data_IF_737536155733
#
_entry.id   IF_737536155733
#
_cell.length_a   1.000
_cell.length_b   1.000
_cell.length_c   1.000
_cell.angle_alpha   90.00
_cell.angle_beta   90.00
_cell.angle_gamma   90.00
#
_symmetry.space_group_name_H-M   'P 1'
#
loop_
_entity.id
_entity.type
_entity.pdbx_description
1 polymer ?
#
# COMPACT_ATOMS: atom_id res chain seq x y z
N UNK A 1 -37.69 1.15 -14.86
CA UNK A 1 -36.85 1.68 -15.42
C UNK A 1 -36.44 2.88 -13.77
N UNK A 2 -35.70 2.54 -13.00
CA UNK A 2 -34.90 3.37 -12.02
C UNK A 2 -33.78 4.23 -12.58
N UNK A 3 -34.07 5.56 -12.76
CA UNK A 3 -33.15 5.75 -12.97
C UNK A 3 -31.80 6.12 -11.90
N UNK A 4 -30.64 5.88 -11.86
CA UNK A 4 -29.65 6.26 -11.21
C UNK A 4 -29.85 7.46 -11.15
N UNK A 5 -29.89 8.26 -10.24
CA UNK A 5 -29.68 9.63 -9.94
C UNK A 5 -28.04 9.62 -9.63
N UNK A 6 -27.76 10.20 -10.65
CA UNK A 6 -26.04 10.74 -11.06
C UNK A 6 -25.60 11.76 -10.64
N UNK A 7 -25.77 11.58 -8.85
CA UNK A 7 -25.59 12.67 -7.92
C UNK A 7 -24.58 13.07 -8.34
N UNK A 8 -23.58 14.24 -9.25
CA UNK A 8 -22.50 15.08 -9.35
C UNK A 8 -21.86 15.78 -8.55
N UNK A 9 -21.79 14.79 -7.72
CA UNK A 9 -20.68 15.75 -6.42
C UNK A 9 -19.69 15.61 -6.69
N UNK A 10 -18.60 16.42 -7.00
CA UNK A 10 -17.43 16.82 -7.14
C UNK A 10 -17.01 15.64 -6.15
N UNK A 11 -15.67 14.73 -6.38
CA UNK A 11 -14.93 14.15 -5.58
C UNK A 11 -13.90 14.99 -5.21
N UNK A 12 -13.65 14.78 -3.99
CA UNK A 12 -12.99 15.39 -3.16
C UNK A 12 -11.66 14.42 -3.48
N UNK A 13 -10.69 14.91 -3.84
CA UNK A 13 -9.45 14.57 -4.27
C UNK A 13 -8.20 14.80 -3.12
N UNK A 14 -7.16 14.30 -2.18
CA UNK A 14 -6.14 14.82 -1.86
C UNK A 14 -5.30 13.94 -2.34
N UNK A 15 -4.27 14.71 -2.77
CA UNK A 15 -3.03 14.18 -3.26
C UNK A 15 -2.27 13.73 -2.09
N UNK A 16 -1.50 12.37 -2.43
CA UNK A 16 -0.77 12.14 -1.11
C UNK A 16 0.98 11.98 -1.88
N UNK A 17 1.83 12.51 -1.68
CA UNK A 17 2.96 12.90 -2.87
C UNK A 17 4.08 11.87 -1.81
N UNK A 18 4.98 11.39 -2.20
CA UNK A 18 6.10 11.04 -1.57
C UNK A 18 6.60 11.89 -0.49
N UNK A 19 6.55 11.32 0.56
CA UNK A 19 7.46 12.20 1.88
C UNK A 19 8.70 12.62 1.76
N UNK A 20 9.15 14.04 1.81
CA UNK A 20 10.39 14.36 1.61
C UNK A 20 11.29 14.09 2.29
N UNK A 21 11.08 13.61 3.74
CA UNK A 21 11.50 13.60 4.76
C UNK A 21 11.46 12.23 5.16
N UNK A 22 11.00 11.24 4.90
CA UNK A 22 11.18 9.76 4.99
C UNK A 22 11.67 9.09 3.97
N UNK A 23 12.61 8.03 4.38
CA UNK A 23 13.30 7.03 3.61
C UNK A 23 12.37 6.01 3.71
N UNK A 24 11.39 5.60 3.62
CA UNK A 24 10.23 4.42 2.85
C UNK A 24 10.81 4.12 1.97
N UNK A 25 10.73 2.50 1.70
CA UNK A 25 11.27 1.93 0.22
C UNK A 25 10.01 2.28 -0.65
N UNK A 26 8.88 1.79 -0.32
CA UNK A 26 7.69 2.15 -1.14
C UNK A 26 7.26 3.77 -1.35
N UNK A 27 7.17 5.04 -0.25
CA UNK A 27 6.91 6.14 -0.47
C UNK A 27 7.51 7.20 0.03
N UNK A 28 8.51 6.94 -0.13
CA UNK A 28 9.45 7.68 0.81
C UNK A 28 10.05 8.65 -0.13
N UNK A 29 10.55 9.87 -0.15
CA UNK A 29 10.95 11.08 -1.15
C UNK A 29 12.54 11.14 -0.89
N UNK A 30 12.97 10.68 0.51
CA UNK A 30 14.17 10.60 0.92
C UNK A 30 14.99 9.50 0.82
N UNK A 31 14.44 8.36 -0.18
CA UNK A 31 14.89 7.40 -0.36
C UNK A 31 15.62 6.95 -2.01
N UNK A 32 16.60 7.69 -2.25
CA UNK A 32 16.98 7.69 -3.79
C UNK A 32 16.75 6.34 -4.43
N UNK A 33 16.92 5.50 -3.82
CA UNK A 33 16.25 3.66 -4.08
C UNK A 33 15.44 3.35 -3.98
N UNK A 34 13.85 4.15 -3.26
CA UNK A 34 12.82 4.12 -3.12
C UNK A 34 12.12 4.01 -4.17
N UNK A 35 10.67 3.41 -4.57
CA UNK A 35 9.67 3.82 -5.77
C UNK A 35 9.20 4.98 -6.02
N UNK A 36 9.22 5.68 -4.64
CA UNK A 36 8.47 7.18 -4.54
C UNK A 36 6.61 6.84 -5.03
N UNK A 37 5.93 5.86 -4.59
CA UNK A 37 5.24 5.97 -4.91
C UNK A 37 4.19 6.95 -4.28
N UNK A 38 3.43 7.95 -5.26
CA UNK A 38 2.24 8.56 -5.27
C UNK A 38 0.48 8.10 -5.22
N UNK A 39 -0.14 8.92 -4.22
CA UNK A 39 -1.61 7.95 -3.48
C UNK A 39 -1.74 9.67 -3.97
N UNK A 40 -3.79 8.90 -4.23
CA UNK A 40 -4.70 10.17 -3.94
C UNK A 40 -5.80 9.26 -2.60
N UNK A 41 -5.56 10.12 -1.66
CA UNK A 41 -7.06 9.68 -1.15
C UNK A 41 -8.51 10.43 -1.51
N UNK A 42 -8.94 9.30 -1.87
CA UNK A 42 -10.82 9.74 -2.50
C UNK A 42 -11.09 9.72 -1.27
N UNK A 43 -11.58 10.93 -0.75
CA UNK A 43 -12.62 10.91 0.25
C UNK A 43 -13.64 10.83 0.35
N UNK A 44 -14.46 11.20 -1.19
CA UNK A 44 -15.78 10.66 -1.60
C UNK A 44 -16.09 9.19 -1.60
N UNK A 45 -15.44 8.60 -1.89
CA UNK A 45 -15.26 6.84 -2.12
C UNK A 45 -14.89 6.59 -0.99
N UNK A 46 -13.94 7.01 -0.45
CA UNK A 46 -13.39 6.40 0.89
C UNK A 46 -12.19 5.44 0.22
N UNK A 47 -11.17 5.65 -0.74
CA UNK A 47 -10.31 4.99 -1.00
C UNK A 47 -8.99 5.14 -1.32
N UNK A 48 -8.31 4.62 -1.09
CA UNK A 48 -6.51 5.24 -1.60
C UNK A 48 -6.46 4.62 -3.39
N UNK A 49 -5.87 5.43 -3.86
CA UNK A 49 -5.81 5.12 -5.58
C UNK A 49 -4.50 5.54 -5.66
N UNK A 50 -4.04 5.21 -6.78
CA UNK A 50 -2.82 5.10 -7.33
C UNK A 50 -2.82 4.41 -8.55
N UNK A 51 -1.81 5.48 -9.19
CA UNK A 51 -1.16 5.02 -11.10
C UNK A 51 -0.12 4.94 -10.78
N UNK A 52 0.26 4.16 -11.97
CA UNK A 52 1.89 3.53 -11.59
C UNK A 52 2.55 3.35 -13.33
N UNK A 53 3.41 3.40 -13.94
CA UNK A 53 4.29 2.94 -14.75
C UNK A 53 5.64 2.15 -14.08
N UNK A 54 5.83 1.39 -13.96
CA UNK A 54 7.48 0.78 -13.33
C UNK A 54 7.93 0.04 -14.64
N UNK A 55 9.24 0.13 -14.41
CA UNK A 55 10.52 0.09 -15.31
C UNK A 55 10.89 -0.65 -14.99
N UNK A 56 12.25 -1.28 -15.75
CA UNK A 56 13.19 -2.82 -15.86
C UNK A 56 13.71 -2.96 -14.57
N UNK A 57 13.63 -1.72 -13.81
CA UNK A 57 14.40 -1.80 -12.65
C UNK A 57 13.48 -2.69 -11.47
N UNK A 58 12.25 -2.93 -11.45
CA UNK A 58 11.24 -3.50 -10.84
C UNK A 58 11.11 -5.07 -11.48
N UNK A 59 11.67 -5.70 -12.74
CA UNK A 59 11.41 -6.52 -12.62
C UNK A 59 11.35 -8.20 -12.12
N UNK A 60 10.87 -9.12 -12.26
CA UNK A 60 11.28 -10.41 -11.66
C UNK A 60 11.34 -11.61 -12.31
N UNK A 61 9.95 -12.03 -13.61
CA UNK A 61 10.34 -12.75 -14.26
C UNK A 61 10.64 -11.46 -15.39
N UNK A 62 11.01 -12.16 -16.84
CA UNK A 62 11.47 -11.56 -18.23
C UNK A 62 9.88 -10.90 -18.81
N UNK A 63 10.06 -9.24 -18.88
CA UNK A 63 9.40 -8.35 -19.16
C UNK A 63 8.15 -8.12 -17.87
N UNK A 64 7.94 -8.66 -16.93
CA UNK A 64 7.20 -8.91 -15.52
C UNK A 64 7.89 -8.51 -14.36
N UNK A 65 6.68 -7.70 -13.49
CA UNK A 65 7.41 -7.29 -12.52
C UNK A 65 7.14 -8.24 -11.17
N UNK A 66 8.17 -7.85 -10.18
CA UNK A 66 8.46 -8.70 -9.45
C UNK A 66 7.55 -8.74 -8.57
N UNK A 67 6.91 -10.23 -8.01
CA UNK A 67 5.77 -10.24 -7.32
C UNK A 67 5.89 -9.47 -5.94
N UNK A 68 6.96 -9.68 -5.50
CA UNK A 68 7.30 -8.87 -4.05
C UNK A 68 6.88 -6.81 -4.74
N UNK A 69 7.41 -6.56 -5.52
CA UNK A 69 7.09 -5.33 -5.94
C UNK A 69 5.26 -4.77 -6.35
N UNK A 70 4.86 -6.21 -6.44
CA UNK A 70 3.52 -6.10 -6.56
C UNK A 70 2.32 -6.18 -4.95
N UNK A 71 3.41 -6.81 -4.80
CA UNK A 71 3.05 -6.51 -2.95
C UNK A 71 3.56 -5.34 -1.87
N UNK A 72 4.32 -4.70 -2.61
CA UNK A 72 4.66 -3.89 -1.87
C UNK A 72 4.03 -2.85 -2.38
N UNK A 73 3.20 -2.80 -3.36
CA UNK A 73 2.12 -1.31 -4.15
C UNK A 73 0.66 -1.75 -3.24
N UNK A 74 0.27 -3.15 -3.11
CA UNK A 74 -0.68 -3.57 -2.52
C UNK A 74 -0.39 -2.96 -1.02
N UNK A 75 0.81 -3.19 -0.45
CA UNK A 75 0.69 -3.00 1.25
C UNK A 75 0.88 -1.64 1.46
N UNK A 76 1.41 -0.96 0.12
CA UNK A 76 1.47 0.78 0.28
C UNK A 76 0.05 1.52 0.33
N UNK A 77 -0.97 0.75 -0.47
CA UNK A 77 -1.90 1.63 -0.70
C UNK A 77 -3.07 1.08 0.20
N UNK A 78 -2.93 -0.17 0.81
CA UNK A 78 -3.86 -0.34 2.25
C UNK A 78 -3.49 0.49 2.87
N UNK A 79 -1.86 0.27 3.52
CA UNK A 79 -1.55 0.66 4.36
C UNK A 79 -2.03 2.56 4.96
N UNK A 80 -2.02 2.95 3.91
CA UNK A 80 -2.17 4.75 3.72
C UNK A 80 -4.18 4.44 4.02
N UNK A 81 -5.11 3.82 3.75
CA UNK A 81 -6.30 3.81 4.63
C UNK A 81 -6.25 4.39 5.82
N UNK A 82 -4.73 3.81 6.97
CA UNK A 82 -5.00 4.29 8.33
C UNK A 82 -5.05 5.71 8.23
N UNK A 83 -4.73 6.75 6.90
CA UNK A 83 -4.99 8.07 7.68
C UNK A 83 -6.38 8.83 7.21
N UNK A 84 -7.35 7.69 7.16
CA UNK A 84 -8.74 8.26 7.43
C UNK A 84 -8.90 8.15 8.98
N UNK A 85 -8.27 7.98 9.67
CA UNK A 85 -8.22 7.85 11.49
C UNK A 85 -7.59 8.37 11.74
N UNK A 86 -6.20 9.10 11.01
CA UNK A 86 -5.33 9.62 11.84
C UNK A 86 -4.40 8.95 12.69
N UNK A 87 -4.28 6.81 12.22
CA UNK A 87 -4.15 6.27 13.02
C UNK A 87 -2.61 6.28 12.50
N UNK A 88 -1.48 5.54 13.26
CA UNK A 88 0.06 5.18 13.06
C UNK A 88 -0.96 3.69 13.05
N UNK A 89 -0.30 2.94 11.99
CA UNK A 89 -0.25 1.33 12.03
C UNK A 89 0.70 0.42 11.44
N UNK A 90 0.86 -0.48 11.98
CA UNK A 90 1.87 -1.59 10.95
C UNK A 90 1.38 -2.72 10.35
N UNK A 91 1.52 -3.38 9.20
CA UNK A 91 0.98 -4.60 8.94
C UNK A 91 1.57 -5.63 9.64
N UNK A 92 0.33 -6.23 9.87
CA UNK A 92 1.12 -7.47 10.77
C UNK A 92 0.43 -8.76 10.00
N UNK A 93 -0.06 -8.61 8.84
CA UNK A 93 -0.28 -9.74 8.22
C UNK A 93 -0.55 -9.21 6.66
N UNK A 94 -0.20 -10.14 5.52
CA UNK A 94 -0.60 -9.47 3.90
C UNK A 94 -0.82 -10.60 3.49
N UNK A 95 -1.55 -10.94 3.08
CA UNK A 95 -2.04 -11.80 1.73
C UNK A 95 -2.24 -11.29 0.47
N UNK A 96 -1.26 -11.86 -0.70
CA UNK A 96 -1.78 -11.50 -2.17
C UNK A 96 -1.88 -12.65 -2.82
N UNK A 97 -3.18 -12.21 -3.84
CA UNK A 97 -3.51 -13.17 -4.64
C UNK A 97 -3.02 -12.44 -6.05
N UNK A 98 -2.10 -13.38 -6.91
CA UNK A 98 -1.64 -12.79 -8.17
C UNK A 98 -2.46 -14.06 -9.24
N UNK A 99 -3.59 -13.06 -10.09
CA UNK A 99 -4.32 -13.50 -11.17
C UNK A 99 -3.44 -13.46 -12.45
N UNK A 100 -2.61 -12.50 -12.61
CA UNK A 100 -2.38 -12.15 -14.13
C UNK A 100 -1.10 -11.77 -13.99
N UNK A 101 -0.13 -11.60 -14.59
CA UNK A 101 1.15 -10.50 -14.93
C UNK A 101 1.05 -9.60 -14.97
N UNK A 102 1.87 -8.50 -14.92
CA UNK A 102 1.39 -7.17 -14.57
C UNK A 102 3.12 -6.75 -15.49
N UNK A 103 2.98 -6.40 -16.58
CA UNK A 103 3.69 -5.98 -17.43
C UNK A 103 4.49 -4.72 -17.02
N UNK A 104 5.62 -5.18 -17.58
CA UNK A 104 6.66 -3.63 -17.31
C UNK A 104 6.46 -2.42 -18.05
N UNK A 105 7.21 -1.03 -17.48
CA UNK A 105 6.55 0.00 -19.12
C UNK A 105 4.71 0.26 -18.91
N UNK A 106 4.15 -0.67 -18.52
CA UNK A 106 2.28 -0.39 -18.71
C UNK A 106 1.69 0.12 -17.52
N UNK A 107 1.08 0.64 -17.79
CA UNK A 107 0.37 1.79 -16.44
C UNK A 107 -0.78 0.77 -16.31
N UNK A 108 -0.54 0.70 -14.98
CA UNK A 108 -1.76 -0.29 -14.03
C UNK A 108 -2.13 0.76 -13.09
N UNK A 109 -3.04 0.55 -12.21
CA UNK A 109 -4.05 1.73 -11.05
C UNK A 109 -4.42 0.14 -10.06
N UNK A 110 -3.88 0.95 -9.08
CA UNK A 110 -4.32 0.17 -7.59
C UNK A 110 -5.22 1.15 -7.07
N UNK A 111 -6.87 0.66 -6.09
CA UNK A 111 -7.60 0.69 -5.66
C UNK A 111 -7.19 0.21 -4.28
N UNK A 112 -7.45 0.86 -2.83
CA UNK A 112 -7.66 0.13 -1.62
C UNK A 112 -8.75 0.66 -0.78
N UNK A 113 -9.22 0.12 -0.08
CA UNK A 113 -10.46 0.36 0.69
C UNK A 113 -10.60 -0.48 1.94
N UNK A 114 -11.52 -0.24 2.84
CA UNK A 114 -11.44 -0.38 3.88
C UNK A 114 -12.63 -1.86 4.09
N UNK A 115 -12.42 -2.88 4.91
CA UNK A 115 -13.34 -3.86 4.57
C UNK A 115 -13.62 -3.88 6.17
N UNK A 116 -13.29 -3.56 7.18
CA UNK A 116 -13.78 -3.72 8.56
C UNK A 116 -12.53 -3.18 9.22
N UNK A 117 -12.64 -2.61 10.57
CA UNK A 117 -12.12 -2.25 11.77
C UNK A 117 -12.67 -2.69 13.24
N UNK A 118 -12.03 -3.17 13.79
CA UNK A 118 -12.13 -3.92 15.47
C UNK A 118 -10.92 -3.59 16.20
N UNK A 119 -11.25 -2.41 17.00
CA UNK A 119 -10.39 -1.98 18.23
C UNK A 119 -9.04 -1.12 17.65
N UNK A 120 -8.22 -2.17 17.79
CA UNK A 120 -6.68 -1.84 17.20
C UNK A 120 -6.35 -2.30 15.89
N UNK A 121 -7.66 -2.94 15.55
CA UNK A 121 -7.61 -3.99 14.40
C UNK A 121 -8.01 -3.16 13.07
N UNK A 122 -7.45 -3.24 11.97
CA UNK A 122 -8.03 -2.58 10.47
C UNK A 122 -7.77 -3.70 9.89
N UNK A 123 -9.02 -3.99 8.99
CA UNK A 123 -8.45 -4.87 7.58
C UNK A 123 -9.10 -4.52 6.51
N UNK A 124 -8.13 -4.33 5.82
CA UNK A 124 -7.69 -3.46 3.98
C UNK A 124 -7.89 -4.63 3.14
N UNK A 125 -8.50 -4.20 2.00
CA UNK A 125 -8.34 -5.05 0.58
C UNK A 125 -7.57 -4.52 -0.33
N UNK A 126 -7.22 -4.28 -1.46
CA UNK A 126 -6.69 -3.70 -2.52
C UNK A 126 -6.92 -4.27 -3.99
N UNK A 127 -6.83 -4.03 -5.00
CA UNK A 127 -7.32 -4.20 -6.08
C UNK A 127 -6.41 -3.73 -7.16
N UNK A 128 -5.81 -3.90 -7.95
CA UNK A 128 -4.85 -3.93 -8.66
C UNK A 128 -5.16 -4.32 -10.04
N UNK A 129 -5.52 -3.27 -10.85
CA UNK A 129 -6.35 -3.40 -12.62
C UNK A 129 -5.35 -2.84 -13.74
N UNK A 130 -5.20 -3.38 -14.69
CA UNK A 130 -4.88 -3.10 -15.74
C UNK A 130 -5.50 -1.84 -16.17
N UNK A 131 -4.62 -0.57 -17.56
CA UNK A 131 -5.50 0.48 -17.82
C UNK A 131 -6.56 0.27 -18.57
N UNK A 132 -6.70 -1.23 -19.05
CA UNK A 132 -8.09 -1.42 -19.62
C UNK A 132 -9.31 -1.80 -18.60
N UNK A 133 -9.28 -1.97 -17.12
CA UNK A 133 -9.42 -2.69 -15.77
C UNK A 133 -9.87 -4.27 -15.63
N UNK A 134 -9.14 -4.57 -16.30
CA UNK A 134 -8.51 -6.04 -15.90
C UNK A 134 -7.98 -6.56 -14.39
N UNK A 135 -8.48 -7.12 -14.09
CA UNK A 135 -8.13 -7.46 -12.31
C UNK A 135 -6.75 -8.45 -12.74
N UNK A 136 -5.51 -7.80 -12.44
CA UNK A 136 -4.15 -8.68 -12.20
C UNK A 136 -3.96 -9.10 -10.69
N UNK A 137 -4.00 -8.76 -9.42
CA UNK A 137 -3.84 -9.02 -8.35
C UNK A 137 -5.21 -7.92 -7.59
N UNK A 138 -4.83 -8.87 -6.57
CA UNK A 138 -5.86 -8.43 -5.26
C UNK A 138 -5.08 -8.79 -3.97
N UNK A 139 -5.12 -7.90 -2.99
CA UNK A 139 -4.23 -7.87 -1.66
C UNK A 139 -5.46 -7.50 -0.21
N UNK A 140 -5.12 -8.63 0.48
CA UNK A 140 -5.97 -8.20 1.85
C UNK A 140 -4.75 -8.20 3.07
N UNK A 141 -4.87 -7.74 4.12
CA UNK A 141 -4.23 -7.05 4.90
C UNK A 141 -4.64 -6.55 6.40
N UNK A 142 -4.14 -6.91 7.37
CA UNK A 142 -4.50 -6.61 8.65
C UNK A 142 -3.29 -5.55 9.30
N UNK A 143 -3.66 -4.54 9.28
CA UNK A 143 -2.90 -3.82 10.01
C UNK A 143 -3.27 -3.36 11.65
N UNK A 144 -2.04 -3.33 12.90
CA UNK A 144 -2.05 -2.99 14.03
C UNK A 144 -1.49 -1.49 14.12
N UNK A 145 -2.80 -0.63 14.59
CA UNK A 145 -2.55 0.73 15.04
C UNK A 145 -1.84 0.36 16.69
N UNK A 146 -0.65 1.69 16.32
CA UNK A 146 0.51 1.10 17.55
C UNK A 146 0.74 3.07 17.87
N UNK A 147 0.89 2.44 19.21
CA UNK A 147 1.57 4.04 19.44
C UNK A 147 2.41 4.89 18.88
N UNK A 148 2.68 6.47 18.96
CA UNK A 148 3.24 7.04 18.01
C UNK A 148 5.27 6.65 18.85
N UNK A 149 4.62 6.64 20.00
CA UNK A 149 6.13 6.68 20.78
C UNK A 149 6.61 5.48 20.80
N UNK A 150 5.62 3.87 20.52
CA UNK A 150 6.37 2.97 20.18
C UNK A 150 7.02 2.79 18.93
N UNK A 151 6.19 3.62 17.69
CA UNK A 151 6.32 3.71 16.21
C UNK A 151 7.59 4.06 16.06
N UNK A 152 8.06 5.62 17.10
CA UNK A 152 9.58 6.03 16.94
C UNK A 152 10.79 5.74 17.27
N UNK A 153 10.53 4.44 17.93
CA UNK A 153 11.69 3.81 18.50
C UNK A 153 13.05 3.43 17.70
N UNK A 154 14.17 3.23 17.86
CA UNK A 154 14.76 2.69 16.55
C UNK A 154 14.38 0.99 16.84
N UNK A 155 14.90 0.14 16.31
CA UNK A 155 14.91 -1.62 16.55
C UNK A 155 15.89 -1.38 17.30
N UNK A 156 14.99 -2.71 18.61
CA UNK A 156 15.50 -2.88 19.72
C UNK A 156 17.39 -3.58 18.96
N UNK A 157 17.92 -3.37 19.65
CA UNK A 157 19.51 -3.84 19.48
C UNK A 157 19.44 -5.37 19.67
N UNK A 158 19.43 -6.49 18.74
CA UNK A 158 18.98 -8.05 19.23
C UNK A 158 20.50 -8.11 20.03
N UNK A 159 19.77 -8.39 20.87
CA UNK A 159 21.13 -9.46 21.90
C UNK A 159 21.70 -10.30 21.38
N UNK A 160 23.05 -9.82 21.04
CA UNK A 160 23.77 -11.05 20.25
C UNK A 160 23.70 -13.10 20.69
N UNK A 161 23.82 -13.71 19.72
CA UNK A 161 23.63 -15.17 19.71
C UNK A 161 24.45 -15.61 21.10
N UNK A 162 25.80 -14.62 21.27
CA UNK A 162 26.76 -15.22 22.55
C UNK A 162 26.36 -15.11 23.71
N UNK A 163 25.16 -14.62 23.99
CA UNK A 163 24.04 -14.67 25.37
C UNK A 163 23.68 -15.69 25.51
N UNK A 164 23.02 -16.68 24.76
CA UNK A 164 22.68 -17.92 24.74
C UNK A 164 23.30 -19.27 25.37
N UNK A 165 24.66 -19.26 25.54
CA UNK A 165 24.98 -20.42 25.84
C UNK A 165 25.59 -20.37 26.93
N UNK A 166 25.03 -20.34 28.07
CA UNK A 166 25.01 -20.24 29.57
C UNK A 166 24.19 -20.73 30.19
N UNK A 167 23.48 -22.32 30.13
CA UNK A 167 23.06 -23.32 31.05
C UNK A 167 23.44 -24.49 30.32
#
# INVERSE_FOLDING_TARGET
MVEEQNNGAVPDLMPLPPRPDNRCFGCGGANDRGMHLAFVQDRTRRRIVGRFTLGEEYQGGPGFLHGGVIATVLDEAMGKLNRFHDLRAVTAELRVEYLRPVPIGEEFVVEAFEVQRSGRNSIHAAELRSRTGQLLARGRARFVAVDEARYRQPPRESKSAADRTGR
#
